data_IF_683082135408
#
_entry.id   IF_683082135408
#
_cell.length_a   1.000
_cell.length_b   1.000
_cell.length_c   1.000
_cell.angle_alpha   90.00
_cell.angle_beta   90.00
_cell.angle_gamma   90.00
#
_symmetry.space_group_name_H-M   'P 1'
#
loop_
_entity.id
_entity.type
_entity.pdbx_description
1 polymer ?
#
# COMPACT_ATOMS: atom_id res chain seq x y z
N UNK A 1 14.57 -0.06 11.08
CA UNK A 1 14.35 0.88 10.62
C UNK A 1 13.27 0.06 9.80
N UNK A 2 12.04 0.31 9.76
CA UNK A 2 10.73 -0.82 8.64
C UNK A 2 11.44 -0.43 7.43
N UNK A 3 11.76 0.30 6.97
CA UNK A 3 12.41 0.68 5.37
C UNK A 3 13.47 0.93 4.86
N UNK A 4 14.24 0.45 3.85
CA UNK A 4 15.49 0.48 3.03
C UNK A 4 15.45 1.03 2.03
N UNK A 5 16.89 2.03 1.92
CA UNK A 5 16.34 2.80 0.40
C UNK A 5 17.78 2.41 -0.24
N UNK A 6 17.52 2.51 -1.45
CA UNK A 6 18.29 2.15 -2.59
C UNK A 6 18.41 3.41 -3.47
N UNK A 7 19.26 3.48 -3.99
CA UNK A 7 19.82 4.91 -4.84
C UNK A 7 20.22 4.63 -6.30
N UNK A 8 19.99 4.78 -7.09
CA UNK A 8 19.66 4.56 -8.93
C UNK A 8 20.55 5.76 -9.66
N UNK A 9 21.30 5.96 -10.34
CA UNK A 9 21.74 6.74 -11.34
C UNK A 9 21.46 8.12 -10.46
N UNK A 10 22.79 8.20 -9.68
CA UNK A 10 23.09 9.80 -9.06
C UNK A 10 21.79 10.63 -8.59
N UNK A 11 20.44 9.77 -8.42
CA UNK A 11 19.21 10.20 -7.32
C UNK A 11 19.99 10.65 -5.87
N UNK A 12 20.73 10.13 -5.44
CA UNK A 12 20.90 11.00 -4.23
C UNK A 12 21.95 12.02 -4.55
N UNK A 13 22.80 12.57 -5.22
CA UNK A 13 23.27 13.53 -5.73
C UNK A 13 22.47 14.43 -5.87
N UNK A 14 21.28 14.71 -6.41
CA UNK A 14 20.24 15.06 -7.32
C UNK A 14 19.46 15.65 -6.09
N UNK A 15 18.59 15.18 -4.91
CA UNK A 15 18.39 15.20 -3.84
C UNK A 15 19.24 15.85 -2.84
N UNK A 16 20.01 15.82 -2.90
CA UNK A 16 21.35 16.41 -2.26
C UNK A 16 21.25 17.67 -2.48
N UNK A 17 21.59 18.20 -4.06
CA UNK A 17 21.32 19.55 -4.04
C UNK A 17 19.99 19.90 -4.34
N UNK A 18 18.93 19.23 -4.60
CA UNK A 18 17.42 19.80 -3.93
C UNK A 18 17.20 20.53 -2.39
N UNK A 19 18.10 19.87 -1.94
CA UNK A 19 18.17 19.75 -0.29
C UNK A 19 16.59 19.47 0.27
N UNK A 20 16.38 18.43 -0.59
CA UNK A 20 15.07 17.88 -0.33
C UNK A 20 15.20 16.10 0.67
N UNK A 21 16.48 16.10 1.10
CA UNK A 21 17.15 14.64 1.84
C UNK A 21 16.28 14.85 3.37
N UNK A 22 16.49 15.79 3.91
CA UNK A 22 15.58 15.76 5.51
C UNK A 22 13.82 15.30 5.10
N UNK A 23 13.24 16.43 4.22
CA UNK A 23 12.01 16.09 3.67
C UNK A 23 11.75 14.64 3.15
N UNK A 24 12.19 14.11 2.46
CA UNK A 24 11.99 12.92 1.78
C UNK A 24 12.32 12.07 3.08
N UNK A 25 13.08 11.89 4.40
CA UNK A 25 13.61 11.07 5.38
C UNK A 25 12.74 11.32 6.10
N UNK A 26 12.24 12.47 6.40
CA UNK A 26 10.41 12.70 7.66
C UNK A 26 9.34 12.23 6.65
N UNK A 27 9.10 12.42 5.58
CA UNK A 27 8.30 11.58 4.46
C UNK A 27 7.99 9.87 5.01
N UNK A 28 9.31 9.44 4.38
CA UNK A 28 9.04 8.17 4.54
C UNK A 28 9.12 7.96 5.89
N UNK A 29 9.90 8.25 7.08
CA UNK A 29 9.05 7.81 8.84
C UNK A 29 7.77 7.87 8.90
N UNK A 30 7.36 8.86 8.66
CA UNK A 30 6.07 9.13 8.86
C UNK A 30 5.13 8.35 8.11
N UNK A 31 4.98 7.93 6.83
CA UNK A 31 4.27 7.12 5.92
C UNK A 31 4.92 5.79 7.04
N UNK A 32 6.08 5.21 7.36
CA UNK A 32 6.29 4.26 7.88
C UNK A 32 4.94 3.67 9.43
N UNK A 33 5.15 5.01 10.28
CA UNK A 33 4.65 4.77 11.08
C UNK A 33 2.72 4.86 11.12
N UNK A 34 2.69 5.18 9.91
CA UNK A 34 0.95 5.48 9.39
C UNK A 34 0.57 4.15 8.82
N UNK A 35 1.49 3.54 8.14
CA UNK A 35 0.90 2.55 7.01
C UNK A 35 1.10 1.06 7.84
N UNK A 36 1.74 0.97 9.16
CA UNK A 36 2.34 -0.45 9.83
C UNK A 36 1.18 -0.83 10.02
N UNK A 37 1.05 -1.95 9.83
CA UNK A 37 0.01 -2.78 10.25
C UNK A 37 -1.75 -2.53 9.97
N UNK A 38 -2.27 -1.45 9.09
CA UNK A 38 -3.02 -1.04 8.57
C UNK A 38 -3.52 -1.68 7.39
N UNK A 39 -4.98 -1.66 7.21
CA UNK A 39 -6.06 -1.99 5.94
C UNK A 39 -5.98 -1.23 4.86
N UNK A 40 -6.49 -0.25 5.45
CA UNK A 40 -6.85 0.97 4.41
C UNK A 40 -5.28 1.91 4.24
N UNK A 41 -4.37 1.45 3.46
CA UNK A 41 -3.39 1.67 3.35
C UNK A 41 -3.51 2.71 1.99
N UNK A 42 -3.84 2.62 1.06
CA UNK A 42 -4.29 3.84 -0.08
C UNK A 42 -4.22 5.00 0.44
N UNK A 43 -5.60 5.23 1.13
CA UNK A 43 -6.11 6.20 1.67
C UNK A 43 -5.19 6.96 2.74
N UNK A 44 -4.90 6.49 3.45
CA UNK A 44 -4.02 6.66 4.58
C UNK A 44 -2.54 7.29 3.87
N UNK A 45 -2.48 6.77 2.80
CA UNK A 45 -0.69 7.36 2.08
C UNK A 45 -1.34 8.47 1.61
N UNK A 46 -2.37 8.27 0.78
CA UNK A 46 -2.94 9.44 0.51
C UNK A 46 -3.14 10.62 1.35
N UNK A 47 -3.47 10.37 2.11
CA UNK A 47 -3.71 11.57 3.68
C UNK A 47 -2.25 12.30 4.07
N UNK A 48 -1.50 10.94 4.11
CA UNK A 48 -0.45 11.36 4.93
C UNK A 48 0.59 12.22 4.00
N UNK A 49 0.96 11.76 2.32
CA UNK A 49 1.43 12.55 1.79
C UNK A 49 1.06 14.38 1.20
N UNK A 50 -0.77 14.37 1.58
CA UNK A 50 -0.82 15.54 1.93
C UNK A 50 -0.89 16.13 2.64
N UNK A 51 -0.50 15.97 4.18
CA UNK A 51 -0.32 16.57 5.13
C UNK A 51 1.20 17.31 5.52
N UNK A 52 2.20 15.99 4.78
CA UNK A 52 3.66 16.59 4.32
C UNK A 52 4.08 17.36 3.17
N UNK A 53 2.89 17.85 2.37
CA UNK A 53 3.14 18.50 1.48
C UNK A 53 3.83 17.89 0.19
N UNK A 54 3.12 16.97 -0.11
CA UNK A 54 3.20 16.32 -1.58
C UNK A 54 2.36 16.53 -2.60
N UNK A 55 1.39 17.19 -2.36
CA UNK A 55 0.07 17.10 -3.30
C UNK A 55 -0.41 18.33 -3.32
N UNK A 56 0.46 19.40 -3.31
CA UNK A 56 0.24 20.75 -3.56
C UNK A 56 0.44 21.14 -5.29
N UNK A 57 1.15 20.52 -5.45
CA UNK A 57 1.43 20.80 -6.97
C UNK A 57 0.39 19.97 -7.85
N UNK A 58 0.44 20.33 -9.14
CA UNK A 58 -0.55 19.40 -10.26
C UNK A 58 0.21 18.32 -10.32
N UNK A 59 -0.48 17.18 -10.19
CA UNK A 59 0.14 15.49 -9.83
C UNK A 59 0.05 15.23 -11.43
N UNK A 60 -0.27 15.56 -12.05
CA UNK A 60 -0.83 15.14 -13.97
C UNK A 60 0.65 14.67 -14.75
N UNK A 61 0.63 13.29 -14.89
CA UNK A 61 1.86 13.13 -15.64
C UNK A 61 1.40 13.44 -17.33
N UNK A 62 0.42 12.66 -17.73
CA UNK A 62 0.34 13.45 -18.83
C UNK A 62 -1.09 14.31 -19.12
N UNK A 63 -1.28 15.64 -20.28
CA UNK A 63 -2.73 15.58 -20.13
C UNK A 63 -3.35 15.25 -20.21
N UNK A 64 -4.85 15.40 -20.07
CA UNK A 64 -6.06 14.54 -20.33
C UNK A 64 -5.95 13.73 -20.00
N UNK A 65 -4.79 13.00 -18.87
CA UNK A 65 -5.00 11.11 -18.38
C UNK A 65 -5.37 11.52 -17.08
N UNK A 66 -6.20 10.17 -16.42
CA UNK A 66 -6.24 10.36 -15.22
C UNK A 66 -5.57 9.85 -13.93
N UNK A 67 -4.27 9.00 -14.39
CA UNK A 67 -3.42 8.55 -13.88
C UNK A 67 -2.67 9.79 -13.26
N UNK A 68 -2.17 9.66 -12.45
CA UNK A 68 -1.23 10.74 -11.54
C UNK A 68 -0.08 10.25 -10.55
N UNK A 69 1.32 11.19 -10.25
CA UNK A 69 1.72 10.54 -9.43
C UNK A 69 1.28 10.82 -7.78
N UNK A 70 1.60 10.14 -7.50
CA UNK A 70 1.13 10.30 -5.51
C UNK A 70 1.74 10.81 -4.94
N UNK A 71 2.68 11.76 -4.99
CA UNK A 71 3.10 12.79 -4.65
C UNK A 71 4.09 13.73 -5.35
N UNK A 72 4.18 14.81 -5.36
CA UNK A 72 5.19 15.89 -6.82
C UNK A 72 5.35 17.06 -5.50
N UNK A 73 7.08 17.28 -5.28
CA UNK A 73 7.51 18.26 -4.35
C UNK A 73 8.61 19.04 -5.02
N UNK A 74 8.70 19.86 -5.67
CA UNK A 74 9.91 20.25 -5.60
C UNK A 74 10.90 19.53 -7.06
N UNK A 75 9.82 19.69 -7.92
CA UNK A 75 10.44 18.27 -8.63
C UNK A 75 10.89 16.94 -8.64
N UNK A 76 10.52 16.41 -7.50
CA UNK A 76 10.69 14.91 -6.88
C UNK A 76 9.08 14.65 -7.21
N UNK A 77 9.22 12.94 -7.88
CA UNK A 77 7.48 12.75 -7.42
C UNK A 77 7.54 11.79 -6.57
N UNK A 78 7.01 11.24 -6.07
CA UNK A 78 6.59 9.80 -5.25
C UNK A 78 5.38 8.90 -6.30
N UNK A 79 6.11 7.62 -6.45
CA UNK A 79 4.75 6.81 -7.09
C UNK A 79 4.87 5.56 -6.31
N UNK A 80 4.61 4.54 -6.91
CA UNK A 80 4.42 2.70 -6.45
C UNK A 80 3.43 2.05 -5.83
N UNK A 81 3.58 1.14 -4.84
CA UNK A 81 2.54 0.80 -4.24
C UNK A 81 3.20 -0.37 -3.78
N UNK A 82 2.23 -0.91 -2.60
CA UNK A 82 2.53 -1.78 -1.19
C UNK A 82 1.96 -3.25 -1.27
N UNK A 83 1.22 -3.22 -2.86
CA UNK A 83 0.74 -4.32 -3.16
C UNK A 83 1.45 -5.55 -3.49
N UNK A 84 2.34 -5.14 -4.12
CA UNK A 84 3.31 -6.41 -4.51
C UNK A 84 4.51 -5.78 -5.14
N UNK A 85 5.61 -6.82 -5.26
CA UNK A 85 7.11 -6.42 -6.05
C UNK A 85 6.69 -5.97 -7.44
N UNK A 86 5.48 -6.06 -8.16
CA UNK A 86 5.44 -6.31 -9.55
C UNK A 86 5.24 -4.49 -10.19
N UNK A 87 4.58 -3.70 -9.32
CA UNK A 87 4.13 -2.52 -8.93
C UNK A 87 5.14 -1.75 -9.45
N UNK A 88 6.47 -1.93 -9.27
CA UNK A 88 7.64 -1.74 -9.42
C UNK A 88 8.05 -0.78 -11.08
N UNK A 89 7.38 -1.60 -11.92
CA UNK A 89 7.41 -1.34 -13.53
C UNK A 89 6.31 0.07 -13.83
N UNK A 90 5.08 -0.28 -13.10
CA UNK A 90 4.22 0.68 -13.42
C UNK A 90 4.50 2.02 -13.22
N UNK A 91 5.22 2.18 -12.43
CA UNK A 91 5.85 3.40 -11.18
C UNK A 91 7.27 3.93 -11.61
N UNK A 92 7.68 2.82 -12.21
CA UNK A 92 9.75 3.62 -13.35
C UNK A 92 8.66 4.16 -14.50
N UNK A 93 7.83 3.30 -15.36
CA UNK A 93 7.25 3.88 -16.58
C UNK A 93 6.49 5.20 -16.11
N UNK A 94 5.73 5.51 -15.52
CA UNK A 94 5.25 6.64 -15.31
C UNK A 94 6.32 8.10 -14.39
N UNK A 95 7.26 7.89 -14.06
CA UNK A 95 8.07 8.46 -13.31
C UNK A 95 9.27 8.89 -14.62
N UNK A 96 9.53 7.84 -15.57
CA UNK A 96 10.65 8.19 -16.59
C UNK A 96 9.81 8.80 -17.67
N UNK A 97 8.81 8.97 -18.27
CA UNK A 97 7.74 9.82 -18.70
C UNK A 97 7.86 11.74 -18.33
N UNK A 98 7.42 11.62 -17.07
CA UNK A 98 7.55 12.36 -16.16
C UNK A 98 9.01 13.20 -16.43
N UNK A 99 10.02 12.45 -15.91
CA UNK A 99 11.30 13.13 -16.72
C UNK A 99 11.70 13.48 -17.78
N UNK A 100 11.49 12.60 -18.98
CA UNK A 100 11.21 12.52 -20.65
C UNK A 100 11.22 13.91 -20.80
N UNK A 101 9.76 14.58 -19.73
CA UNK A 101 9.04 15.64 -20.17
C UNK A 101 9.84 17.06 -18.91
N UNK A 102 10.67 16.80 -18.63
CA UNK A 102 11.27 17.65 -17.79
C UNK A 102 10.19 17.77 -16.40
N UNK A 103 9.41 17.59 -16.42
CA UNK A 103 8.59 17.82 -15.09
C UNK A 103 8.92 16.77 -13.64
N UNK A 104 10.27 16.23 -13.89
CA UNK A 104 10.41 15.85 -12.77
C UNK A 104 12.32 16.20 -12.84
N UNK A 105 13.07 15.62 -11.97
CA UNK A 105 14.51 15.36 -12.13
C UNK A 105 14.94 13.82 -11.74
N UNK A 106 13.97 13.61 -10.50
CA UNK A 106 13.86 12.24 -9.98
C UNK A 106 12.76 11.81 -9.45
N UNK A 107 12.83 10.70 -9.18
CA UNK A 107 11.55 9.61 -8.39
C UNK A 107 11.75 8.96 -7.23
N UNK A 108 10.84 8.49 -6.58
CA UNK A 108 10.68 7.30 -5.23
C UNK A 108 9.71 6.53 -5.46
N UNK A 109 10.00 5.31 -5.42
CA UNK A 109 9.24 4.43 -5.79
C UNK A 109 8.70 3.53 -4.29
N UNK A 110 8.24 3.87 -4.25
CA UNK A 110 7.52 3.54 -3.33
C UNK A 110 7.33 1.67 -3.11
N UNK A 111 7.98 0.35 -2.40
CA UNK A 111 7.67 -1.21 -2.58
C UNK A 111 7.27 -1.63 -1.70
N UNK A 112 6.90 -2.72 -1.69
CA UNK A 112 6.54 -3.47 -0.31
C UNK A 112 7.94 -4.52 -0.71
N UNK A 113 8.80 -4.60 0.94
CA UNK A 113 9.58 -5.45 1.16
C UNK A 113 9.65 -7.35 1.20
N UNK A 114 7.97 -6.77 1.67
CA UNK A 114 7.56 -8.36 2.51
C UNK A 114 7.32 -9.42 0.92
N UNK A 115 7.42 -10.56 1.12
CA UNK A 115 8.03 -11.66 -0.13
C UNK A 115 6.66 -12.50 0.41
N UNK A 116 6.45 -13.61 -0.72
CA UNK A 116 5.69 -15.14 -0.30
C UNK A 116 7.27 -15.52 -0.13
N UNK A 117 6.74 -16.35 0.91
CA UNK A 117 7.30 -17.63 1.03
C UNK A 117 7.63 -18.80 0.03
N UNK A 118 7.19 -18.38 -0.98
CA UNK A 118 7.09 -19.71 -1.77
C UNK A 118 7.67 -18.97 -3.68
N UNK A 119 8.31 -17.63 -3.21
CA UNK A 119 8.90 -17.24 -4.38
C UNK A 119 10.16 -17.82 -4.80
N UNK A 120 10.85 -18.04 -5.54
CA UNK A 120 12.19 -18.86 -6.28
C UNK A 120 13.32 -17.67 -6.31
N UNK A 121 12.49 -16.46 -6.40
CA UNK A 121 13.98 -15.73 -6.74
C UNK A 121 14.58 -15.35 -5.62
N UNK A 122 15.90 -14.24 -5.53
CA UNK A 122 16.33 -13.66 -4.70
C UNK A 122 15.23 -12.73 -3.32
N UNK A 123 16.04 -11.72 -2.83
CA UNK A 123 15.55 -11.17 -1.95
C UNK A 123 15.32 -9.50 -2.87
N UNK A 124 13.86 -9.36 -2.59
CA UNK A 124 13.17 -8.25 -2.82
C UNK A 124 14.41 -7.22 -3.35
N UNK A 125 15.06 -7.35 -2.82
CA UNK A 125 16.49 -5.98 -2.76
C UNK A 125 17.05 -6.38 -4.34
N UNK A 126 17.34 -7.60 -4.26
CA UNK A 126 18.18 -8.56 -5.73
C UNK A 126 17.38 -7.92 -7.05
N UNK A 127 15.82 -7.91 -6.67
CA UNK A 127 14.92 -8.11 -7.75
C UNK A 127 15.46 -6.80 -8.36
N UNK A 128 14.90 -6.08 -7.23
CA UNK A 128 14.90 -4.51 -7.65
C UNK A 128 16.30 -4.19 -8.49
N UNK A 129 17.74 -4.50 -8.12
CA UNK A 129 18.34 -4.39 -8.45
C UNK A 129 18.43 -4.51 -10.00
N UNK A 130 18.42 -6.05 -10.18
CA UNK A 130 18.81 -6.89 -10.92
C UNK A 130 17.29 -6.14 -12.78
N UNK A 131 15.84 -5.80 -12.32
CA UNK A 131 15.39 -5.22 -12.85
C UNK A 131 15.78 -3.78 -13.16
N UNK A 132 16.45 -3.18 -12.50
CA UNK A 132 16.58 -1.78 -12.81
C UNK A 132 17.72 -1.46 -14.01
N UNK A 133 18.68 -2.68 -13.89
CA UNK A 133 19.39 -3.02 -14.79
C UNK A 133 19.18 -3.77 -16.47
N UNK A 134 18.04 -4.52 -15.91
CA UNK A 134 17.18 -5.01 -16.79
C UNK A 134 16.34 -4.60 -18.14
N UNK A 135 15.53 -3.24 -17.24
CA UNK A 135 15.28 -1.99 -17.77
C UNK A 135 15.88 -1.14 -18.56
N UNK A 136 17.48 -1.40 -18.14
CA UNK A 136 18.01 -0.17 -19.22
C UNK A 136 17.99 -0.08 -20.49
N UNK A 137 18.40 0.32 -21.07
CA UNK A 137 18.41 2.02 -21.48
C UNK A 137 16.98 2.98 -21.23
N UNK A 138 15.71 1.68 -21.58
CA UNK A 138 14.82 2.17 -21.33
C UNK A 138 14.00 3.11 -20.28
N UNK A 139 13.89 2.83 -19.65
CA UNK A 139 14.12 3.30 -18.46
C UNK A 139 15.75 4.06 -17.77
N UNK A 140 16.04 4.62 -17.98
CA UNK A 140 17.27 5.33 -17.50
C UNK A 140 17.12 6.65 -16.61
N UNK A 141 15.97 6.95 -16.06
CA UNK A 141 16.00 8.18 -15.00
C UNK A 141 16.81 7.82 -13.55
N UNK A 142 16.98 9.06 -12.89
CA UNK A 142 17.70 8.78 -11.48
C UNK A 142 16.28 8.61 -10.66
N UNK A 143 16.39 7.45 -9.90
CA UNK A 143 15.15 6.37 -8.78
C UNK A 143 15.76 6.38 -7.90
N UNK A 144 15.18 6.61 -6.50
CA UNK A 144 15.30 5.53 -5.01
C UNK A 144 14.28 4.78 -5.02
N UNK A 145 14.46 3.89 -4.87
CA UNK A 145 13.80 2.81 -4.24
C UNK A 145 13.65 2.59 -3.15
N UNK A 146 12.56 3.18 -1.99
CA UNK A 146 12.05 2.66 -1.18
C UNK A 146 11.25 1.31 -0.31
N UNK A 147 11.92 0.43 0.03
CA UNK A 147 11.38 -1.42 0.40
C UNK A 147 10.84 -0.83 1.72
N UNK A 148 9.52 -1.01 1.84
CA UNK A 148 8.72 -1.05 3.49
C UNK A 148 8.52 -2.11 3.44
N UNK A 149 8.85 -3.03 4.78
CA UNK A 149 8.12 -3.96 5.85
C UNK A 149 7.13 -3.65 6.83
N UNK A 150 5.85 -3.30 6.02
CA UNK A 150 4.86 -3.11 6.76
C UNK A 150 4.13 -3.93 7.63
N UNK A 151 4.02 -4.89 7.90
CA UNK A 151 3.92 -6.28 8.81
C UNK A 151 2.31 -7.04 7.81
N UNK A 152 2.04 -7.92 8.76
CA UNK A 152 0.85 -8.76 8.08
C UNK A 152 -0.62 -7.77 8.72
N UNK A 153 -1.62 -7.80 7.81
CA UNK A 153 -2.83 -6.80 7.79
C UNK A 153 -3.35 -7.36 9.15
N UNK A 154 -3.43 -6.78 10.00
CA UNK A 154 -4.72 -6.84 11.02
C UNK A 154 -3.79 -7.29 12.52
N UNK A 155 -2.31 -6.96 12.98
CA UNK A 155 -1.77 -7.11 13.73
C UNK A 155 -1.83 -5.64 14.70
N UNK A 156 -2.86 -5.43 15.40
CA UNK A 156 -3.02 -4.52 16.63
C UNK A 156 -2.33 -5.14 17.66
N UNK A 157 -2.13 -4.37 18.17
CA UNK A 157 -0.49 -5.25 18.85
C UNK A 157 -1.48 -5.37 20.47
N UNK A 158 -0.86 -7.02 20.30
CA UNK A 158 -1.16 -7.58 21.34
C UNK A 158 -0.25 -6.99 22.82
N UNK A 159 -0.76 -5.79 23.22
CA UNK A 159 0.00 -5.59 24.30
C UNK A 159 0.30 -6.58 25.08
N UNK A 160 1.86 -6.83 25.24
CA UNK A 160 1.71 -8.17 25.83
C UNK A 160 0.90 -7.89 27.58
N UNK A 161 -0.28 -8.89 27.50
CA UNK A 161 -0.43 -9.20 28.92
C UNK A 161 0.99 -9.85 29.47
N UNK A 162 0.74 -9.24 30.74
CA UNK A 162 2.10 -9.05 31.76
C UNK A 162 1.26 -10.38 32.58
N UNK A 163 1.92 -11.44 32.51
CA UNK A 163 1.21 -12.88 33.06
C UNK A 163 1.59 -12.76 34.71
N UNK A 164 0.74 -12.08 35.18
CA UNK A 164 0.46 -12.51 36.50
C UNK A 164 0.39 -13.33 37.11
N UNK A 165 1.82 -14.18 37.44
CA UNK A 165 1.62 -15.38 38.04
C UNK A 165 1.24 -15.18 39.50
N UNK A 166 -0.29 -16.40 39.64
CA UNK A 166 -0.44 -16.53 40.99
C UNK A 166 -1.17 -17.36 40.85
N UNK A 167 0.18 -18.82 41.52
CA UNK A 167 -0.08 -19.43 42.29
C UNK A 167 -1.27 -19.60 43.58
N UNK A 168 -1.91 -21.14 43.22
CA UNK A 168 -2.63 -21.44 44.20
C UNK A 168 -3.42 -22.99 44.52
N UNK A 169 -2.66 -23.69 44.98
CA UNK A 169 -2.77 -25.16 45.50
C UNK A 169 -3.91 -25.82 45.42
N UNK A 170 -3.79 -27.47 44.76
CA UNK A 170 -4.93 -28.23 45.08
C UNK A 170 -6.31 -28.49 46.05
N UNK A 171 -6.79 -28.76 45.50
CA UNK A 171 -8.25 -30.06 45.90
C UNK A 171 -8.76 -30.35 47.33
N UNK A 172 -9.96 -30.87 47.56
CA UNK A 172 -10.57 -31.46 48.31
C UNK A 172 -11.73 -30.88 49.05
N UNK A 173 -12.87 -31.40 49.52
CA UNK A 173 -13.71 -32.44 49.11
C UNK A 173 -15.45 -32.32 49.37
N UNK A 174 -15.70 -33.02 48.86
CA UNK A 174 -17.31 -33.72 48.71
C UNK A 174 -18.78 -33.30 48.25
N UNK A 175 -19.76 -34.21 47.64
CA UNK A 175 -20.94 -33.61 47.77
C UNK A 175 -21.70 -34.45 48.35
N UNK A 176 -22.89 -34.70 48.89
CA UNK A 176 -24.34 -34.83 48.01
C UNK A 176 -25.69 -34.29 47.86
N UNK A 177 -26.45 -34.29 47.21
CA UNK A 177 -27.90 -34.65 47.17
C UNK A 177 -28.80 -32.89 47.31
N UNK A 178 -30.11 -32.89 46.57
CA UNK A 178 -30.87 -34.07 46.16
C UNK A 178 -31.83 -33.84 44.77
N UNK A 179 -32.25 -34.73 43.99
CA UNK A 179 -33.80 -34.90 43.28
C UNK A 179 -34.23 -33.72 42.51
N UNK A 180 -34.00 -34.46 41.35
CA UNK A 180 -35.36 -34.45 40.12
C UNK A 180 -36.21 -33.71 39.31
N UNK A 181 -35.78 -34.29 38.29
CA UNK A 181 -36.94 -34.25 36.88
C UNK A 181 -36.77 -32.82 36.28
N UNK A 182 -37.79 -32.86 34.90
CA UNK A 182 -37.45 -33.41 34.11
C UNK A 182 -37.64 -33.10 32.28
N UNK A 183 -37.37 -33.60 31.14
CA UNK A 183 -37.60 -33.73 30.05
C UNK A 183 -38.37 -32.68 29.49
N UNK A 184 -38.01 -31.54 28.39
CA UNK A 184 -38.96 -32.13 27.24
C UNK A 184 -37.77 -30.66 26.06
N UNK A 185 -37.11 -31.60 25.11
CA UNK A 185 -37.27 -30.79 23.55
C UNK A 185 -38.07 -31.72 22.79
N UNK A 186 -38.66 -31.55 21.27
CA UNK A 186 -38.77 -30.30 20.76
C UNK A 186 -40.04 -29.88 19.68
N UNK A 187 -39.56 -29.32 19.08
CA UNK A 187 -40.55 -29.03 17.50
C UNK A 187 -40.32 -27.63 17.12
N UNK A 188 -39.88 -27.83 15.61
CA UNK A 188 -39.84 -26.53 14.31
C UNK A 188 -40.97 -25.72 13.95
N UNK A 189 -40.34 -24.77 13.18
CA UNK A 189 -41.12 -24.55 12.06
C UNK A 189 -40.53 -23.30 11.20
N UNK A 190 -40.46 -23.02 9.75
CA UNK A 190 -40.52 -21.80 9.10
C UNK A 190 -39.14 -21.35 8.61
N UNK A 191 -39.26 -21.43 7.54
CA UNK A 191 -38.26 -20.34 6.62
C UNK A 191 -39.07 -19.60 5.63
N UNK A 192 -38.25 -18.39 5.94
CA UNK A 192 -38.54 -17.84 4.25
C UNK A 192 -37.63 -16.52 4.41
N UNK A 193 -36.67 -17.11 2.76
CA UNK A 193 -35.35 -15.43 2.40
C UNK A 193 -36.36 -15.27 1.50
N UNK A 194 -35.85 -13.67 1.34
CA UNK A 194 -36.45 -12.37 0.34
C UNK A 194 -35.43 -11.74 0.40
N UNK A 195 -34.74 -11.99 -0.90
CA UNK A 195 -34.02 -11.21 -2.13
C UNK A 195 -34.30 -10.23 -2.53
N UNK A 196 -34.34 -8.51 -2.55
CA UNK A 196 -34.55 -7.79 -2.99
C UNK A 196 -33.49 -7.15 -3.89
N UNK A 197 -33.52 -7.74 -5.27
CA UNK A 197 -32.47 -6.94 -6.78
C UNK A 197 -33.28 -5.67 -6.67
N UNK A 198 -32.59 -4.53 -6.48
CA UNK A 198 -32.68 -3.26 -7.05
C UNK A 198 -31.91 -3.58 -8.59
N UNK A 199 -32.44 -2.54 -9.71
CA UNK A 199 -32.90 -2.59 -11.12
C UNK A 199 -31.34 -1.42 -10.83
N UNK A 200 -30.64 -1.89 -12.43
CA UNK A 200 -29.68 -0.45 -12.87
C UNK A 200 -30.95 -0.14 -13.96
N UNK A 201 -30.12 1.70 -13.35
CA UNK A 201 -30.72 2.52 -14.85
C UNK A 201 -30.47 2.39 -16.29
N UNK A 202 -30.99 2.56 -17.20
CA UNK A 202 -30.92 2.69 -18.99
C UNK A 202 -30.29 3.64 -19.51
N UNK A 203 -29.41 3.43 -20.34
CA UNK A 203 -28.34 3.87 -20.95
C UNK A 203 -29.34 4.96 -22.15
N UNK A 204 -29.49 5.72 -22.30
CA UNK A 204 -30.06 6.11 -23.64
C UNK A 204 -29.33 6.61 -24.75
N UNK A 205 -29.61 5.95 -25.91
CA UNK A 205 -28.95 6.15 -27.45
C UNK A 205 -29.26 7.61 -27.98
N UNK A 206 -28.36 8.33 -27.95
CA UNK A 206 -28.18 9.13 -29.08
C UNK A 206 -27.06 8.96 -30.46
N UNK A 207 -27.38 8.75 -31.53
CA UNK A 207 -26.06 8.80 -32.47
C UNK A 207 -26.52 10.39 -33.06
N UNK A 208 -25.04 11.16 -32.95
CA UNK A 208 -24.83 11.24 -35.17
C UNK A 208 -23.74 11.68 -35.07
N UNK A 209 -23.24 10.99 -35.97
CA UNK A 209 -21.49 10.59 -36.94
C UNK A 209 -21.98 11.82 -37.84
N UNK A 210 -20.35 12.78 -37.90
CA UNK A 210 -19.97 13.56 -38.96
C UNK A 210 -18.83 13.55 -38.70
N UNK A 211 -17.99 12.97 -39.93
CA UNK A 211 -16.35 13.12 -40.57
C UNK A 211 -15.12 14.13 -40.65
N UNK A 212 -14.38 13.70 -40.48
CA UNK A 212 -12.97 14.71 -40.45
C UNK A 212 -12.36 14.46 -42.03
N UNK A 213 -12.47 15.66 -42.81
CA UNK A 213 -11.80 15.07 -44.22
C UNK A 213 -10.17 15.21 -44.18
N UNK A 214 -9.59 14.79 -44.83
CA UNK A 214 -8.32 14.20 -45.33
C UNK A 214 -7.01 14.89 -45.37
#
# INVERSE_FOLDING_TARGET
MSFELLYFRDSDRIVRKKKMGSVILSTLRYLDDVLQGTLYRGELLRQALSEMDWRQEPLSILDGRRYQYKGLRNGVAIDGSFSSYEYIQDALLRLQVGFDKKKIETGIVLLTALRSEKSPLGSTKELVEQEIQDLYPTISMPVIIALFDLGKLGNYTQETKEETHNDQTAESNADPADDHHGNQEPVSDGVQKAEKKRKRPVRSKEKEEEPCPA
#
